data_IF_837775216507
#
_entry.id   IF_837775216507
#
_cell.length_a   1.000
_cell.length_b   1.000
_cell.length_c   1.000
_cell.angle_alpha   90.00
_cell.angle_beta   90.00
_cell.angle_gamma   90.00
#
_symmetry.space_group_name_H-M   'P 1'
#
loop_
_entity.id
_entity.type
_entity.pdbx_description
1 polymer ?
#
# COMPACT_ATOMS: atom_id res chain seq x y z
N UNK A 1 -26.86 11.25 13.28
CA UNK A 1 -25.60 10.79 12.76
C UNK A 1 -25.53 9.42 12.38
N UNK A 2 -25.07 8.78 11.27
CA UNK A 2 -24.99 7.38 11.04
C UNK A 2 -23.98 7.00 11.57
N UNK A 3 -23.77 5.56 12.71
CA UNK A 3 -23.09 5.09 12.95
C UNK A 3 -21.93 4.85 11.87
N UNK A 4 -21.83 4.39 10.88
CA UNK A 4 -21.54 3.82 9.45
C UNK A 4 -20.27 5.35 9.21
N UNK A 5 -20.97 6.36 9.23
CA UNK A 5 -20.17 7.39 8.85
C UNK A 5 -19.29 8.16 9.83
N UNK A 6 -19.77 7.88 11.04
CA UNK A 6 -18.53 7.79 11.76
C UNK A 6 -17.31 7.35 12.43
N UNK A 7 -17.38 5.97 11.76
CA UNK A 7 -16.85 5.37 11.47
C UNK A 7 -15.36 5.14 10.59
N UNK A 8 -16.07 5.55 9.44
CA UNK A 8 -15.15 5.59 8.18
C UNK A 8 -14.23 7.08 8.45
N UNK A 9 -14.95 8.16 9.03
CA UNK A 9 -14.63 9.39 9.23
C UNK A 9 -13.12 9.43 10.51
N UNK A 10 -13.80 8.36 11.61
CA UNK A 10 -12.73 8.20 12.47
C UNK A 10 -11.23 7.49 11.42
N UNK A 11 -12.18 6.24 10.81
CA UNK A 11 -10.67 5.49 10.02
C UNK A 11 -9.78 6.36 9.50
N UNK A 12 -10.25 7.31 8.26
CA UNK A 12 -10.07 8.18 7.41
C UNK A 12 -9.19 9.10 8.00
N UNK A 13 -9.78 9.79 9.46
CA UNK A 13 -8.24 10.60 10.24
C UNK A 13 -7.65 10.10 10.57
N UNK A 14 -7.71 8.46 11.07
CA UNK A 14 -6.28 7.74 11.91
C UNK A 14 -5.40 7.52 10.40
N UNK A 15 -5.77 7.29 9.61
CA UNK A 15 -5.12 6.84 8.50
C UNK A 15 -4.05 9.01 7.99
N UNK A 16 -5.21 9.78 7.68
CA UNK A 16 -4.44 10.46 7.16
C UNK A 16 -3.46 11.41 8.80
N UNK A 17 -3.23 10.79 9.98
CA UNK A 17 -2.62 11.04 10.94
C UNK A 17 -1.47 10.07 10.25
N UNK A 18 -1.28 9.00 10.27
CA UNK A 18 -0.43 7.82 10.43
C UNK A 18 0.48 8.46 8.75
N UNK A 19 -0.32 8.89 7.88
CA UNK A 19 0.61 9.67 6.77
C UNK A 19 1.11 10.42 6.82
N UNK A 20 0.72 11.33 7.68
CA UNK A 20 1.17 12.65 7.52
C UNK A 20 2.07 12.93 8.89
N UNK A 21 2.14 12.03 10.15
CA UNK A 21 3.07 12.04 10.84
C UNK A 21 4.15 10.70 10.53
N UNK A 22 4.33 9.91 9.38
CA UNK A 22 5.25 8.98 9.00
C UNK A 22 6.03 9.51 7.69
N UNK A 23 5.76 11.09 7.26
CA UNK A 23 6.59 11.74 6.53
C UNK A 23 8.12 11.95 6.94
N UNK A 24 8.30 10.96 7.82
CA UNK A 24 9.62 11.49 7.98
C UNK A 24 10.68 10.79 6.11
N UNK A 25 11.75 11.48 6.30
CA UNK A 25 12.32 10.81 5.35
C UNK A 25 13.49 9.62 5.45
N UNK A 26 13.60 8.74 4.64
CA UNK A 26 14.45 7.25 4.89
C UNK A 26 15.13 7.48 3.80
N UNK A 27 16.14 6.58 4.32
CA UNK A 27 17.40 6.03 3.22
C UNK A 27 16.93 4.73 2.49
N UNK A 28 16.80 4.56 1.29
CA UNK A 28 16.60 3.69 0.73
C UNK A 28 17.83 3.39 -0.02
N UNK A 29 18.34 1.97 0.04
CA UNK A 29 19.56 1.66 -0.42
C UNK A 29 19.26 0.56 -1.61
N UNK A 30 19.33 0.37 -2.70
CA UNK A 30 19.10 -0.10 -3.85
C UNK A 30 20.27 -0.52 -4.60
N UNK A 31 20.76 -1.36 -4.41
CA UNK A 31 22.35 -1.80 -4.94
C UNK A 31 23.18 -1.01 -4.72
N UNK A 32 23.73 -0.04 -5.68
CA UNK A 32 24.93 0.52 -5.54
C UNK A 32 23.85 2.34 -5.24
N UNK A 33 22.68 2.39 -5.02
CA UNK A 33 22.01 4.01 -5.49
C UNK A 33 21.15 4.18 -4.40
N UNK A 34 21.56 5.23 -3.72
CA UNK A 34 20.75 5.58 -2.23
C UNK A 34 19.55 6.97 -2.77
N UNK A 35 18.20 6.46 -2.44
CA UNK A 35 17.47 7.50 -2.99
C UNK A 35 16.75 7.70 -1.27
N UNK A 36 16.48 9.43 -1.22
CA UNK A 36 15.96 9.71 0.18
C UNK A 36 14.36 10.19 -0.35
N UNK A 37 13.75 9.73 0.60
CA UNK A 37 12.27 10.13 -0.10
C UNK A 37 11.63 9.69 1.61
N UNK A 38 10.25 10.39 1.16
CA UNK A 38 9.58 9.69 2.35
C UNK A 38 8.83 8.70 2.47
N UNK A 39 8.99 8.30 3.67
CA UNK A 39 8.33 6.44 4.08
C UNK A 39 7.55 6.42 3.69
N UNK A 40 6.52 7.09 3.34
CA UNK A 40 5.15 7.32 2.76
C UNK A 40 4.82 7.01 1.39
N UNK A 41 5.87 7.25 0.32
CA UNK A 41 6.20 6.83 -1.01
C UNK A 41 6.56 5.57 -1.22
N UNK A 42 7.51 5.29 -0.28
CA UNK A 42 8.13 4.03 -0.02
C UNK A 42 6.82 3.20 -0.16
N UNK A 43 5.94 3.35 0.58
CA UNK A 43 5.02 2.47 1.09
C UNK A 43 3.96 2.30 0.03
N UNK A 44 3.41 3.45 -0.49
CA UNK A 44 2.58 3.65 -1.76
C UNK A 44 3.02 2.66 -2.70
N UNK A 45 4.41 3.27 -2.97
CA UNK A 45 5.26 2.35 -3.72
C UNK A 45 5.06 0.85 -3.95
N UNK A 46 5.78 0.33 -2.88
CA UNK A 46 5.66 -0.91 -2.75
C UNK A 46 4.29 -2.05 -2.51
N UNK A 47 3.09 -0.95 -1.74
CA UNK A 47 1.81 -1.51 -2.10
C UNK A 47 1.21 -1.98 -3.48
N UNK A 48 2.05 -0.20 -4.74
CA UNK A 48 1.29 -0.73 -5.84
C UNK A 48 1.80 -1.62 -6.54
N UNK A 49 3.31 -1.75 -6.35
CA UNK A 49 4.32 -2.97 -6.94
C UNK A 49 3.92 -4.50 -6.58
N UNK A 50 3.03 -4.79 -5.42
CA UNK A 50 2.39 -5.91 -4.79
C UNK A 50 1.70 -6.10 -5.21
N UNK A 51 0.75 -5.24 -5.43
CA UNK A 51 -0.94 -4.95 -6.33
C UNK A 51 -0.81 -5.63 -7.99
N UNK A 52 0.08 -5.15 -8.46
CA UNK A 52 0.52 -5.35 -9.68
C UNK A 52 1.00 -6.74 -10.25
N UNK A 53 2.11 -6.76 -9.11
CA UNK A 53 2.97 -8.62 -9.35
C UNK A 53 1.90 -9.23 -9.09
N UNK A 54 1.10 -9.31 -8.04
CA UNK A 54 -0.26 -9.81 -7.55
C UNK A 54 -1.47 -10.34 -8.69
N UNK A 55 -1.73 -9.08 -8.81
CA UNK A 55 -2.67 -9.18 -10.28
C UNK A 55 -2.57 -10.20 -11.16
N UNK A 56 -1.17 -9.37 -11.89
CA UNK A 56 -0.09 -10.46 -13.15
C UNK A 56 -0.06 -11.89 -12.77
N UNK A 57 0.44 -12.27 -11.25
CA UNK A 57 0.53 -13.47 -11.12
C UNK A 57 -1.05 -14.20 -11.09
N UNK A 58 -2.21 -13.78 -10.75
CA UNK A 58 -3.11 -14.38 -10.24
C UNK A 58 -4.01 -14.26 -11.98
N UNK A 59 -3.36 -13.96 -12.99
CA UNK A 59 -3.85 -13.52 -14.37
C UNK A 59 -3.24 -14.96 -15.00
N UNK A 60 -1.48 -15.30 -14.46
CA UNK A 60 -1.29 -16.50 -14.96
C UNK A 60 -1.76 -17.62 -14.44
N UNK A 61 -2.33 -17.92 -13.74
CA UNK A 61 -2.79 -18.73 -13.18
C UNK A 61 -4.19 -18.88 -13.88
N UNK A 62 -4.03 -19.70 -15.01
CA UNK A 62 -5.27 -20.20 -15.95
C UNK A 62 -6.21 -20.73 -15.05
N UNK A 63 -8.09 -20.47 -15.68
CA UNK A 63 -8.92 -20.91 -14.94
C UNK A 63 -8.85 -22.01 -14.12
N UNK A 64 -8.69 -21.59 -12.81
CA UNK A 64 -9.46 -22.71 -11.78
C UNK A 64 -10.30 -23.73 -12.16
N UNK A 65 -9.81 -24.99 -12.62
CA UNK A 65 -10.43 -25.95 -12.81
C UNK A 65 -10.96 -26.22 -11.74
N UNK A 66 -12.21 -26.04 -11.74
CA UNK A 66 -13.40 -26.39 -10.26
C UNK A 66 -12.87 -28.05 -10.57
N UNK A 67 -12.05 -28.33 -9.20
CA UNK A 67 -12.53 -29.85 -8.86
C UNK A 67 -13.39 -30.06 -8.36
N UNK A 68 -14.32 -31.25 -9.35
CA UNK A 68 -15.47 -31.61 -8.57
C UNK A 68 -16.16 -32.21 -7.20
#
# INVERSE_FOLDING_TARGET
MNKRLIIILVLVGLALILIFQNTQSVYLHIFFWKLVQPMVVLVVTLFALGFVIGFLAAKMKGPRAEKP
#
